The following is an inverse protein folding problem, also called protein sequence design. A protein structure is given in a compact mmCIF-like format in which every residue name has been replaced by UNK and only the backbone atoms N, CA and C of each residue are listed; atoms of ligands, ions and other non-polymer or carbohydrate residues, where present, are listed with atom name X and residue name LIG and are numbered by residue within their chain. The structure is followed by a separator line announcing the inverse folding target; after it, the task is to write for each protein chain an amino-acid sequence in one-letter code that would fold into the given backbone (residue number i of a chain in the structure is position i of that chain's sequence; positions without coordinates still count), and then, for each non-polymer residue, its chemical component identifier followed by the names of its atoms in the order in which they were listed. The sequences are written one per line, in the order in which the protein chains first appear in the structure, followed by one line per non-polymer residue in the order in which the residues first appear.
data_IF_617563367107
#
_entry.id   IF_617563367107
#
_cell.length_a   1.000
_cell.length_b   1.000
_cell.length_c   1.000
_cell.angle_alpha   90.00
_cell.angle_beta   90.00
_cell.angle_gamma   90.00
#
_symmetry.space_group_name_H-M   'P 1'
#
loop_
_entity.id
_entity.type
_entity.pdbx_description
1 polymer ?
#
# COMPACT_ATOMS: atom_id res chain seq x y z
N UNK A 1 5.13 1.25 -15.23
CA UNK A 1 5.74 1.56 -14.85
C UNK A 1 5.68 1.82 -13.47
N UNK A 2 5.69 0.06 -13.00
CA UNK A 2 5.23 0.78 -11.17
C UNK A 2 6.31 -0.36 -10.26
N UNK A 3 6.34 -0.74 -10.93
CA UNK A 3 7.83 -1.79 -9.91
C UNK A 3 9.71 -1.55 -9.94
N UNK A 4 9.35 -0.30 -10.11
CA UNK A 4 11.02 0.63 -9.94
C UNK A 4 11.51 0.11 -8.35
N UNK A 5 10.91 0.11 -7.28
CA UNK A 5 11.31 -0.03 -6.18
C UNK A 5 10.42 -1.09 -5.42
N UNK A 6 11.40 -1.88 -4.77
CA UNK A 6 10.42 -3.26 -3.96
C UNK A 6 10.81 -3.05 -2.69
N UNK A 7 10.12 -3.98 -1.93
CA UNK A 7 10.59 -3.86 -0.60
C UNK A 7 12.01 -3.82 0.48
N UNK A 8 12.64 -4.78 -0.48
CA UNK A 8 14.31 -4.72 -0.71
C UNK A 8 15.19 -3.37 -0.88
N UNK A 9 13.86 -2.67 -1.63
CA UNK A 9 14.49 -1.01 -1.62
C UNK A 9 14.49 -0.02 -0.58
N UNK A 10 13.68 -0.44 0.52
CA UNK A 10 13.74 0.05 1.68
C UNK A 10 14.67 0.43 2.25
N UNK A 11 14.85 1.97 2.29
CA UNK A 11 16.10 2.33 3.63
C UNK A 11 17.78 2.15 2.58
N UNK A 12 17.41 2.16 1.44
CA UNK A 12 18.37 2.23 0.30
C UNK A 12 19.17 3.75 -0.09
N UNK A 13 20.16 4.20 0.11
CA UNK A 13 20.96 5.29 -0.09
C UNK A 13 19.92 5.79 -1.19
N UNK A 14 19.31 7.18 -1.49
CA UNK A 14 18.96 7.77 -2.99
C UNK A 14 20.31 7.78 -4.06
N UNK A 15 21.32 7.39 -3.41
CA UNK A 15 22.38 6.76 -4.79
C UNK A 15 22.38 5.95 -5.52
N UNK A 16 21.97 4.70 -5.10
CA UNK A 16 21.35 4.03 -5.14
C UNK A 16 20.47 3.61 -6.41
N UNK A 17 19.50 4.41 -5.67
CA UNK A 17 18.23 4.45 -6.18
C UNK A 17 18.23 4.66 -7.50
N UNK A 18 18.88 5.94 -7.67
CA UNK A 18 19.08 7.02 -8.91
C UNK A 18 20.19 5.58 -9.91
N UNK A 19 20.84 5.56 -9.48
CA UNK A 19 21.46 4.54 -10.54
C UNK A 19 20.78 3.09 -10.84
N UNK A 20 19.78 2.87 -9.98
CA UNK A 20 19.04 1.28 -10.61
C UNK A 20 18.10 2.20 -11.51
N UNK A 21 17.37 3.40 -11.06
CA UNK A 21 16.86 3.82 -12.30
C UNK A 21 17.28 4.46 -13.37
N UNK A 22 18.40 4.62 -13.72
CA UNK A 22 19.12 4.45 -14.81
C UNK A 22 19.51 3.41 -15.45
N UNK A 23 19.93 2.31 -15.43
CA UNK A 23 19.91 1.08 -14.98
C UNK A 23 18.38 0.12 -16.20
N UNK A 24 17.60 0.97 -15.46
CA UNK A 24 16.47 0.31 -16.25
C UNK A 24 15.72 0.77 -17.16
N UNK A 25 15.77 2.55 -17.26
CA UNK A 25 15.28 3.14 -18.38
C UNK A 25 16.32 3.97 -19.22
N UNK A 26 17.55 3.67 -18.72
CA UNK A 26 18.27 4.64 -19.53
C UNK A 26 18.38 5.86 -19.50
N UNK A 27 17.54 6.65 -18.47
CA UNK A 27 17.42 7.59 -18.21
C UNK A 27 18.09 8.42 -16.56
N UNK A 28 18.66 9.87 -16.71
CA UNK A 28 19.26 10.25 -15.66
C UNK A 28 18.39 10.72 -14.88
N UNK A 29 18.45 10.97 -13.32
CA UNK A 29 17.57 11.72 -12.33
C UNK A 29 18.38 12.41 -11.26
N UNK A 30 18.25 13.12 -10.98
CA UNK A 30 19.42 13.89 -9.56
C UNK A 30 18.44 13.03 -8.73
N UNK A 31 19.46 13.33 -7.47
CA UNK A 31 19.68 12.69 -6.23
C UNK A 31 18.01 13.52 -6.05
N UNK A 32 18.32 14.62 -5.62
CA UNK A 32 17.20 15.90 -5.16
C UNK A 32 16.19 15.95 -6.03
N UNK A 33 16.14 15.77 -7.23
CA UNK A 33 14.85 15.15 -8.30
C UNK A 33 13.90 13.79 -7.82
N UNK A 34 14.57 12.61 -7.33
CA UNK A 34 14.04 11.88 -6.89
C UNK A 34 13.55 11.84 -5.08
N UNK A 35 14.20 12.80 -4.66
CA UNK A 35 14.00 13.64 -3.10
C UNK A 35 12.48 14.06 -3.57
N UNK A 36 12.52 14.85 -4.09
CA UNK A 36 11.34 15.67 -4.41
C UNK A 36 10.16 15.06 -4.86
N UNK A 37 10.35 13.65 -5.62
CA UNK A 37 9.00 13.18 -5.82
C UNK A 37 8.58 11.93 -4.37
N UNK A 38 9.68 12.00 -3.15
CA UNK A 38 8.85 11.47 -2.14
C UNK A 38 7.56 12.39 -1.64
N UNK A 39 6.89 12.48 -1.87
CA UNK A 39 6.06 13.61 -0.96
C UNK A 39 4.29 13.38 -0.82
N UNK A 40 3.78 14.36 -0.57
CA UNK A 40 2.22 14.14 0.09
C UNK A 40 1.51 13.16 -1.51
N UNK A 41 1.43 14.10 -2.54
CA UNK A 41 1.15 14.31 -3.94
C UNK A 41 1.39 12.46 -4.14
N UNK A 42 3.05 11.82 -4.07
CA UNK A 42 3.28 10.76 -4.61
C UNK A 42 2.39 9.35 -3.99
N UNK A 43 1.76 10.15 -2.84
CA UNK A 43 1.51 8.95 -1.59
C UNK A 43 -0.04 8.30 -2.20
N UNK A 44 -0.89 9.49 -2.56
CA UNK A 44 -2.23 9.99 -3.26
C UNK A 44 -2.25 8.89 -4.33
N UNK A 45 -1.31 9.28 -5.14
CA UNK A 45 -0.90 8.77 -6.32
C UNK A 45 -0.91 7.34 -6.31
N UNK A 46 0.13 6.58 -5.00
CA UNK A 46 -0.13 5.39 -5.12
C UNK A 46 -1.23 4.76 -4.35
N UNK A 47 -1.86 5.73 -3.75
CA UNK A 47 -3.17 5.20 -2.91
C UNK A 47 -4.54 5.02 -4.04
N UNK A 48 -4.17 5.98 -4.88
CA UNK A 48 -5.01 5.46 -6.40
C UNK A 48 -5.08 4.67 -7.15
N UNK A 49 -3.89 4.42 -7.56
CA UNK A 49 -3.23 3.42 -8.74
C UNK A 49 -3.76 1.77 -7.53
N UNK A 50 -3.31 2.08 -6.29
CA UNK A 50 -3.83 0.11 -5.77
C UNK A 50 -5.12 0.74 -5.81
N UNK A 51 -5.86 1.67 -5.76
CA UNK A 51 -7.85 1.00 -5.87
C UNK A 51 -7.67 0.78 -6.92
N UNK A 52 -7.68 1.45 -8.08
CA UNK A 52 -7.74 1.21 -9.07
C UNK A 52 -7.18 -0.31 -9.53
N UNK A 53 -5.98 -1.17 -9.30
CA UNK A 53 -5.99 -2.32 -9.15
C UNK A 53 -6.80 -3.13 -8.43
N UNK A 54 -7.30 -3.14 -7.32
CA UNK A 54 -7.98 -3.73 -6.52
C UNK A 54 -9.54 -3.99 -7.31
N UNK A 55 -9.94 -2.45 -7.46
CA UNK A 55 -11.32 -2.78 -8.09
C UNK A 55 -11.10 -3.61 -9.68
N UNK A 56 -10.01 -3.59 -10.59
CA UNK A 56 -9.66 -4.32 -11.42
C UNK A 56 -9.71 -6.24 -11.41
N UNK A 57 -9.29 -6.13 -10.36
CA UNK A 57 -9.42 -7.83 -9.77
C UNK A 57 -10.30 -7.97 -9.52
N UNK A 58 -11.20 -7.36 -8.66
CA UNK A 58 -12.69 -7.89 -8.12
C UNK A 58 -13.54 -8.76 -9.18
N UNK A 59 -13.20 -9.65 -9.80
CA UNK A 59 -13.82 -10.06 -10.19
C UNK A 59 -15.30 -11.07 -9.84
N UNK A 60 -14.75 -10.98 -8.54
CA UNK A 60 -16.47 -11.50 -7.60
C UNK A 60 -17.44 -10.46 -7.98
N UNK A 61 -17.52 -9.49 -7.85
CA UNK A 61 -18.44 -8.07 -8.20
C UNK A 61 -18.54 -8.21 -9.57
N UNK A 62 -18.13 -8.28 -10.57
CA UNK A 62 -18.31 -8.67 -12.14
C UNK A 62 -19.43 -9.62 -12.16
N UNK A 63 -18.90 -10.92 -11.14
CA UNK A 63 -19.86 -11.63 -11.64
C UNK A 63 -21.46 -12.00 -10.77
N UNK A 64 -20.57 -11.71 -9.57
CA UNK A 64 -22.32 -11.81 -8.52
C UNK A 64 -22.94 -10.86 -7.70
N UNK A 65 -22.30 -9.65 -8.78
CA UNK A 65 -23.18 -8.37 -8.29
C UNK A 65 -25.27 -8.80 -8.39
N UNK A 66 -25.47 -9.21 -9.39
CA UNK A 66 -26.99 -9.30 -9.58
C UNK A 66 -27.39 -10.09 -8.27
N UNK A 67 -26.80 -10.82 -7.84
CA UNK A 67 -27.31 -12.20 -6.76
C UNK A 67 -27.16 -11.52 -5.82
N UNK A 68 -25.97 -11.22 -5.22
CA UNK A 68 -25.98 -10.12 -4.08
C UNK A 68 -26.96 -9.15 -3.81
N UNK A 69 -27.04 -8.22 -4.70
CA UNK A 69 -27.93 -6.90 -4.48
C UNK A 69 -29.45 -7.64 -4.32
N UNK A 70 -29.75 -9.11 -5.03
CA UNK A 70 -31.03 -9.44 -4.29
C UNK A 70 -31.08 -9.73 -2.49
N UNK A 71 -30.06 -10.13 -2.31
CA UNK A 71 -30.22 -10.06 -0.30
C UNK A 71 -29.56 -8.98 0.27
N UNK A 72 -28.74 -8.09 -0.35
CA UNK A 72 -28.20 -7.37 0.16
C UNK A 72 -28.39 -5.79 -0.12
N UNK A 73 -28.86 -4.80 0.43
CA UNK A 73 -28.40 -3.14 -0.18
C UNK A 73 -27.09 -2.63 0.27
N UNK A 74 -26.25 -3.33 0.91
CA UNK A 74 -25.12 -2.60 1.02
C UNK A 74 -24.12 -4.00 1.70
N UNK A 75 -23.04 -4.03 1.00
CA UNK A 75 -22.29 -4.75 2.00
C UNK A 75 -20.67 -4.10 1.97
N UNK A 76 -20.52 -4.44 3.12
CA UNK A 76 -19.01 -3.67 3.70
C UNK A 76 -17.64 -4.80 3.96
N UNK A 77 -16.56 -4.41 3.38
CA UNK A 77 -15.55 -5.31 3.65
C UNK A 77 -14.53 -4.73 4.45
N UNK A 78 -14.61 -4.92 5.61
CA UNK A 78 -13.17 -4.41 6.54
C UNK A 78 -11.93 -5.54 6.46
N UNK A 79 -11.20 -4.84 5.50
CA UNK A 79 -10.04 -6.24 6.18
C UNK A 79 -8.42 -5.77 6.80
N UNK A 80 -7.67 -6.24 6.99
CA UNK A 80 -6.43 -5.88 7.93
C UNK A 80 -5.20 -6.63 6.94
N UNK A 81 -4.17 -6.36 6.66
CA UNK A 81 -3.27 -6.98 5.92
C UNK A 81 -1.89 -6.30 6.40
N UNK A 82 -0.87 -6.76 7.15
CA UNK A 82 -0.03 -6.46 8.23
C UNK A 82 1.40 -6.87 7.02
N UNK A 83 2.51 -5.98 6.96
CA UNK A 83 3.59 -6.02 6.31
C UNK A 83 4.50 -5.85 7.11
N UNK A 84 6.03 -6.97 7.48
CA UNK A 84 6.90 -6.20 8.31
C UNK A 84 7.72 -5.52 7.31
N UNK A 85 8.34 -4.31 8.14
CA UNK A 85 9.66 -3.20 7.84
C UNK A 85 11.28 -4.03 8.03
N UNK A 86 12.13 -3.17 8.10
CA UNK A 86 12.71 -3.42 8.34
C UNK A 86 13.15 -2.41 9.73
N UNK A 87 14.10 -3.20 10.49
CA UNK A 87 14.19 -3.06 12.29
C UNK A 87 14.78 -1.42 12.10
N UNK A 88 15.05 -0.42 10.69
CA UNK A 88 15.31 0.64 10.95
C UNK A 88 14.04 1.71 11.26
N UNK A 89 12.59 1.06 10.92
CA UNK A 89 11.61 1.96 11.39
C UNK A 89 10.60 1.59 12.65
N UNK A 90 11.71 0.87 13.49
CA UNK A 90 10.36 0.55 14.55
C UNK A 90 10.61 1.86 15.54
N UNK A 91 10.67 2.47 15.42
CA UNK A 91 10.36 4.02 16.36
C UNK A 91 9.37 4.77 15.74
N UNK A 92 8.95 4.25 14.43
CA UNK A 92 7.80 4.63 13.86
C UNK A 92 6.73 3.80 13.71
N UNK A 93 7.26 2.68 13.79
CA UNK A 93 6.12 1.80 13.50
C UNK A 93 6.64 0.27 13.77
N UNK A 94 6.18 0.11 15.31
CA UNK A 94 6.28 -0.91 16.50
C UNK A 94 5.61 -2.11 15.58
N UNK A 95 6.11 -3.64 15.91
CA UNK A 95 5.37 -4.67 15.46
C UNK A 95 5.23 -5.51 16.75
N UNK A 96 4.11 -6.07 16.42
CA UNK A 96 3.20 -6.75 16.84
C UNK A 96 3.98 -8.58 17.67
N UNK A 97 4.06 -8.82 19.03
CA UNK A 97 4.81 -9.89 19.78
C UNK A 97 5.98 -8.82 20.81
N UNK A 98 5.96 -7.91 21.17
CA UNK A 98 6.95 -7.36 22.37
C UNK A 98 8.08 -6.71 21.90
N UNK A 99 9.14 -6.44 22.62
CA UNK A 99 10.49 -5.61 22.11
C UNK A 99 11.14 -6.46 21.49
N UNK A 100 11.28 -7.89 20.78
CA UNK A 100 12.23 -8.22 20.13
C UNK A 100 11.42 -8.36 18.90
N UNK A 101 9.54 -7.68 18.48
CA UNK A 101 9.31 -8.05 16.89
C UNK A 101 10.08 -7.23 16.11
N UNK A 102 10.25 -7.51 14.98
CA UNK A 102 10.72 -6.73 13.92
C UNK A 102 9.32 -5.59 13.80
N UNK A 103 9.84 -4.58 12.97
CA UNK A 103 8.92 -3.54 13.01
C UNK A 103 7.72 -3.87 11.54
N UNK A 104 6.76 -3.64 12.01
CA UNK A 104 5.65 -4.15 11.28
C UNK A 104 4.67 -2.66 10.62
N UNK A 105 4.05 -2.85 9.61
CA UNK A 105 2.70 -1.54 8.90
C UNK A 105 1.43 -2.91 8.92
N UNK A 106 0.42 -2.23 9.10
CA UNK A 106 -1.00 -2.54 8.98
C UNK A 106 -1.72 -2.03 7.88
N UNK A 107 -2.24 -2.13 7.34
CA UNK A 107 -2.78 -1.29 6.01
C UNK A 107 -4.23 -2.16 6.39
N UNK A 108 -5.18 -1.08 6.52
CA UNK A 108 -6.40 -1.40 6.90
C UNK A 108 -7.04 -0.71 5.56
N UNK A 109 -8.46 -1.80 5.24
CA UNK A 109 -9.10 -0.80 3.74
C UNK A 109 -10.42 -1.39 4.22
N UNK A 110 -10.96 -0.29 4.11
CA UNK A 110 -12.55 -0.90 4.01
C UNK A 110 -13.33 -0.50 2.41
N UNK A 111 -14.24 -1.14 2.17
CA UNK A 111 -14.47 -1.58 0.70
C UNK A 111 -15.89 -1.57 0.78
N UNK A 112 -17.18 -1.06 -0.15
CA UNK A 112 -18.25 -1.61 -0.13
C UNK A 112 -18.03 -2.82 -1.66
N UNK A 113 -18.85 -3.84 -1.45
CA UNK A 113 -18.69 -4.75 -2.26
C UNK A 113 -19.41 -4.99 -3.34
N UNK A 114 -20.75 -4.32 -3.20
CA UNK A 114 -20.99 -4.09 -4.51
C UNK A 114 -21.32 -3.34 -5.43
N UNK A 115 -20.65 -2.21 -5.00
CA UNK A 115 -20.26 -1.11 -6.05
C UNK A 115 -18.61 -1.05 -6.46
N UNK A 116 -18.00 -1.70 -5.29
CA UNK A 116 -16.67 -1.94 -5.43
C UNK A 116 -16.02 0.11 -5.16
N UNK A 117 -16.63 0.26 -4.30
CA UNK A 117 -16.32 1.45 -3.97
C UNK A 117 -15.16 1.62 -2.71
N UNK A 118 -13.70 2.11 -2.68
CA UNK A 118 -13.36 2.06 -1.74
C UNK A 118 -13.27 3.15 -1.06
N UNK A 119 -13.49 2.98 0.40
CA UNK A 119 -14.27 3.73 1.51
C UNK A 119 -12.89 4.62 1.93
N UNK A 120 -11.92 3.58 2.61
CA UNK A 120 -11.13 3.63 3.60
C UNK A 120 -9.61 2.84 2.97
N UNK A 121 -8.51 4.00 3.25
CA UNK A 121 -7.09 3.35 3.46
C UNK A 121 -5.98 3.84 4.57
N UNK A 122 -6.26 2.75 5.35
CA UNK A 122 -5.74 3.48 6.49
C UNK A 122 -4.16 2.65 6.61
N UNK A 123 -2.76 3.74 7.08
CA UNK A 123 -2.21 2.88 7.45
C UNK A 123 -1.44 2.92 9.10
N UNK A 124 -1.63 2.11 9.46
CA UNK A 124 -1.65 1.77 11.21
C UNK A 124 0.04 0.65 11.47
N UNK A 125 0.68 1.47 12.85
CA UNK A 125 1.58 0.25 13.12
C UNK A 125 1.03 -1.12 13.41
N UNK A 126 2.03 -1.88 13.48
CA UNK A 126 1.55 -3.51 13.52
C UNK A 126 0.98 -3.75 15.11
N UNK A 127 1.13 -2.96 16.02
CA UNK A 127 0.96 -3.10 17.74
C UNK A 127 -1.17 -2.73 17.27
N UNK A 128 -1.48 -1.88 16.60
CA UNK A 128 -2.81 -1.17 16.47
C UNK A 128 -4.17 -2.78 16.46
N UNK A 129 -5.06 -2.89 17.19
CA UNK A 129 -5.80 -3.44 17.12
C UNK A 129 -6.53 -3.02 15.59
N UNK A 130 -7.22 -4.12 14.99
CA UNK A 130 -8.17 -4.04 14.36
C UNK A 130 -9.24 -3.38 15.16
N UNK A 131 -10.01 -2.13 13.69
CA UNK A 131 -11.71 -1.59 14.44
C UNK A 131 -12.24 -1.89 13.46
#
# INVERSE_FOLDING_TARGET
MFNLFYGSDICTALSQLVSKYYMLFSKQISKQDLDKRFNKHSIEFMKEIFIKFLYSQNNTLTNLEHTLRSYFDRVIINDSTSFTLSKKFKKKFPGSGGVASPSSIKVQLQYELLTGSFMNIDIFSGIKNDV
#
